data_IF_265342823725
#
_entry.id   IF_265342823725
#
_cell.length_a   1.000
_cell.length_b   1.000
_cell.length_c   1.000
_cell.angle_alpha   90.00
_cell.angle_beta   90.00
_cell.angle_gamma   90.00
#
_symmetry.space_group_name_H-M   'P 1'
#
loop_
_entity.id
_entity.type
_entity.pdbx_description
1 polymer ?
#
# COMPACT_ATOMS: atom_id res chain seq x y z
N UNK A 1 25.13 43.45 -5.52
CA UNK A 1 25.60 42.35 -5.00
C UNK A 1 24.32 41.81 -3.62
N UNK A 2 23.48 42.87 -2.60
CA UNK A 2 22.99 42.50 -2.25
C UNK A 2 21.22 42.10 -2.64
N UNK A 3 21.13 42.63 -3.56
CA UNK A 3 19.92 42.31 -4.29
C UNK A 3 19.78 40.80 -5.10
N UNK A 4 21.22 40.36 -5.54
CA UNK A 4 21.33 38.98 -5.84
C UNK A 4 21.46 37.63 -4.56
N UNK A 5 22.20 38.52 -3.65
CA UNK A 5 22.02 37.35 -2.29
C UNK A 5 20.53 37.36 -2.08
N UNK A 6 19.40 37.85 -2.12
CA UNK A 6 18.26 38.35 -1.30
C UNK A 6 17.14 37.08 -2.29
N UNK A 7 17.59 37.26 -3.83
CA UNK A 7 16.99 37.03 -4.81
C UNK A 7 17.52 34.75 -4.56
N UNK A 8 18.90 34.67 -4.31
CA UNK A 8 19.45 33.52 -4.09
C UNK A 8 19.02 32.52 -2.66
N UNK A 9 18.25 33.33 -2.07
CA UNK A 9 17.69 33.43 -0.59
C UNK A 9 15.82 32.68 -0.55
N UNK A 10 15.76 33.84 -1.54
CA UNK A 10 14.47 32.96 -1.72
C UNK A 10 14.06 32.32 -2.47
N UNK A 11 14.65 32.31 -3.72
CA UNK A 11 14.89 30.48 -4.54
C UNK A 11 14.94 29.49 -3.88
N UNK A 12 16.12 29.02 -2.77
CA UNK A 12 16.85 28.38 -1.89
C UNK A 12 15.23 27.61 -1.20
N UNK A 13 14.47 29.16 -0.36
CA UNK A 13 13.58 28.55 0.53
C UNK A 13 12.33 27.99 -0.13
N UNK A 14 11.92 28.63 -1.75
CA UNK A 14 10.77 28.20 -2.10
C UNK A 14 10.73 26.92 -3.08
N UNK A 15 11.93 26.13 -3.09
CA UNK A 15 12.78 24.85 -3.43
C UNK A 15 12.77 23.91 -2.19
N UNK A 16 12.94 23.94 -0.94
CA UNK A 16 12.79 23.56 0.31
C UNK A 16 10.83 23.41 0.62
N UNK A 17 10.20 24.19 0.56
CA UNK A 17 8.60 24.17 0.51
C UNK A 17 7.91 23.18 -0.18
N UNK A 18 8.27 23.72 -1.93
CA UNK A 18 7.45 23.05 -2.95
C UNK A 18 8.43 21.51 -3.12
N UNK A 19 8.82 21.19 -2.53
CA UNK A 19 9.30 19.66 -2.79
C UNK A 19 7.79 18.59 -2.41
N UNK A 20 7.14 18.68 -3.45
CA UNK A 20 6.05 17.83 -3.69
C UNK A 20 6.72 16.21 -3.19
N UNK A 21 6.81 16.33 -1.88
CA UNK A 21 6.98 14.69 -1.37
C UNK A 21 5.92 13.93 -1.74
N UNK A 22 5.57 13.58 -2.99
CA UNK A 22 4.34 12.46 -2.72
C UNK A 22 4.04 11.58 -1.51
N UNK A 23 3.51 11.71 -1.24
CA UNK A 23 2.79 10.54 -0.21
C UNK A 23 2.58 9.41 0.22
N UNK A 24 4.27 9.04 -0.98
CA UNK A 24 4.11 6.87 -0.51
C UNK A 24 3.81 6.84 0.39
N UNK A 25 4.02 7.02 1.50
CA UNK A 25 4.16 6.55 2.83
C UNK A 25 2.31 6.24 3.34
N UNK A 26 2.50 5.54 4.58
CA UNK A 26 1.20 5.84 5.36
C UNK A 26 0.96 6.90 6.14
N UNK A 27 -0.39 7.86 6.14
CA UNK A 27 -0.73 9.21 7.49
C UNK A 27 -0.09 8.50 8.37
N UNK A 28 -0.58 9.64 9.19
CA UNK A 28 0.20 9.63 11.05
C UNK A 28 -1.34 8.54 11.22
N UNK A 29 -2.54 9.19 11.02
CA UNK A 29 -3.51 7.70 11.30
C UNK A 29 -3.74 7.22 10.71
N UNK A 30 -3.29 6.30 9.87
CA UNK A 30 -2.97 5.28 8.95
C UNK A 30 -1.79 4.39 9.55
N UNK A 31 -0.81 5.08 10.09
CA UNK A 31 0.50 4.23 10.90
C UNK A 31 -0.14 3.79 12.60
N UNK A 32 -1.26 4.90 13.08
CA UNK A 32 -1.24 4.24 14.37
C UNK A 32 -2.35 2.85 13.85
N UNK A 33 -3.59 3.44 13.24
CA UNK A 33 -4.68 2.36 13.42
C UNK A 33 -3.34 1.11 12.98
N UNK A 34 -2.37 0.42 11.55
CA UNK A 34 -2.17 0.05 11.28
C UNK A 34 -1.16 -1.15 12.59
N UNK A 35 -0.23 0.18 13.21
CA UNK A 35 0.52 -0.54 14.25
C UNK A 35 -0.11 -1.14 15.63
N UNK A 36 -1.80 -0.87 15.99
CA UNK A 36 -2.03 -1.06 17.05
C UNK A 36 -2.88 -2.00 16.62
N UNK A 37 -3.10 -2.55 15.61
CA UNK A 37 -3.61 -3.94 15.39
C UNK A 37 -2.78 -5.20 15.29
N UNK A 38 -1.92 -4.52 14.35
CA UNK A 38 -0.41 -5.36 14.00
C UNK A 38 -0.03 -5.53 15.82
N UNK A 39 0.85 -5.06 16.04
CA UNK A 39 1.50 -5.16 17.70
C UNK A 39 0.04 -6.52 18.27
N UNK A 40 -1.33 -5.42 18.62
CA UNK A 40 -2.39 -6.96 19.12
C UNK A 40 -2.06 -8.58 18.50
N UNK A 41 -2.05 -8.32 17.50
CA UNK A 41 -1.44 -9.82 16.47
C UNK A 41 0.22 -10.19 17.03
N UNK A 42 0.89 -9.54 16.79
CA UNK A 42 2.25 -9.51 17.46
C UNK A 42 2.34 -10.10 19.12
N UNK A 43 1.44 -9.32 19.49
CA UNK A 43 1.37 -9.80 21.16
C UNK A 43 0.78 -11.58 20.89
N UNK A 44 -0.27 -11.15 20.71
CA UNK A 44 -0.59 -12.84 20.64
C UNK A 44 0.05 -13.97 20.38
N UNK A 45 0.54 -13.73 19.18
CA UNK A 45 1.69 -14.98 18.55
C UNK A 45 2.88 -14.93 19.12
N UNK A 46 3.27 -13.94 19.50
CA UNK A 46 4.36 -13.76 21.03
C UNK A 46 3.97 -14.83 21.64
N UNK A 47 2.82 -14.94 22.26
CA UNK A 47 2.68 -15.37 23.57
C UNK A 47 2.65 -16.84 23.42
N UNK A 48 2.09 -17.40 22.05
CA UNK A 48 1.48 -18.66 20.99
C UNK A 48 2.60 -19.52 21.01
N UNK A 49 4.00 -18.44 20.29
CA UNK A 49 5.24 -18.73 20.02
C UNK A 49 5.89 -19.52 21.23
N UNK A 50 6.07 -18.33 22.73
CA UNK A 50 6.80 -18.28 23.23
C UNK A 50 8.18 -17.32 22.96
N UNK A 51 8.01 -16.24 22.51
CA UNK A 51 8.59 -15.01 22.16
C UNK A 51 8.48 -14.02 23.36
N UNK A 52 9.58 -13.01 23.57
CA UNK A 52 9.15 -12.13 24.24
C UNK A 52 8.65 -10.87 23.28
N UNK A 53 7.47 -10.28 23.75
CA UNK A 53 6.77 -9.30 22.85
C UNK A 53 7.77 -8.60 22.88
N UNK A 54 7.59 -7.63 21.28
CA UNK A 54 8.61 -6.70 20.86
C UNK A 54 7.54 -5.84 19.91
N UNK A 55 7.07 -4.54 20.60
CA UNK A 55 6.51 -3.56 19.53
C UNK A 55 7.29 -3.45 18.63
N UNK A 56 6.15 -3.33 17.49
CA UNK A 56 6.97 -2.93 16.30
C UNK A 56 6.46 -1.30 16.17
N UNK A 57 7.68 -0.48 15.44
CA UNK A 57 7.20 0.79 15.49
C UNK A 57 7.46 1.27 14.52
N UNK A 58 7.06 2.65 14.03
CA UNK A 58 7.12 2.98 12.43
C UNK A 58 8.75 3.37 12.10
N UNK A 59 8.46 3.84 11.36
CA UNK A 59 9.81 4.40 10.47
C UNK A 59 10.03 4.57 9.65
N UNK A 60 9.19 6.16 9.37
CA UNK A 60 8.94 6.79 7.79
C UNK A 60 10.73 7.14 6.85
N UNK A 61 11.76 6.57 7.95
CA UNK A 61 12.96 6.77 6.95
C UNK A 61 12.80 5.53 5.77
N UNK A 62 12.44 4.46 6.21
CA UNK A 62 12.31 2.86 5.51
C UNK A 62 11.53 3.35 4.65
N UNK A 63 10.03 4.11 4.42
CA UNK A 63 9.67 3.96 3.31
C UNK A 63 10.08 4.78 1.91
N UNK A 64 11.42 5.34 2.08
CA UNK A 64 12.35 5.27 1.25
C UNK A 64 13.35 3.95 0.27
N UNK A 65 13.33 3.14 1.15
CA UNK A 65 13.74 1.96 0.45
C UNK A 65 13.17 0.93 -0.49
N UNK A 66 11.98 1.54 -0.31
CA UNK A 66 10.80 0.80 -1.16
C UNK A 66 10.89 1.20 -2.90
N UNK A 67 10.89 0.50 -3.18
CA UNK A 67 11.24 0.49 -4.83
C UNK A 67 9.94 -0.44 -5.31
N UNK A 68 8.54 0.11 -6.48
CA UNK A 68 8.31 -0.20 -6.76
C UNK A 68 8.56 -0.88 -8.46
N UNK A 69 7.58 -2.09 -8.70
CA UNK A 69 8.03 -2.33 -9.76
C UNK A 69 9.19 -3.42 -10.64
N UNK A 70 9.28 -4.09 -9.33
CA UNK A 70 9.85 -5.35 -9.06
C UNK A 70 9.26 -6.33 -9.24
N UNK A 71 9.30 -7.83 -9.69
CA UNK A 71 8.79 -9.10 -9.75
C UNK A 71 8.53 -9.48 -8.13
N UNK A 72 6.97 -9.71 -7.64
CA UNK A 72 6.85 -9.76 -6.39
C UNK A 72 7.72 -10.74 -5.44
N UNK A 73 8.37 -12.18 -6.40
CA UNK A 73 9.17 -13.08 -5.30
C UNK A 73 10.78 -12.22 -5.66
N UNK A 74 10.79 -10.88 -6.06
CA UNK A 74 11.98 -10.56 -5.92
C UNK A 74 12.17 -9.74 -4.60
N UNK A 75 11.04 -9.36 -4.43
CA UNK A 75 10.86 -8.54 -2.87
C UNK A 75 11.35 -9.83 -1.44
N UNK A 76 12.58 -9.76 -1.10
CA UNK A 76 12.85 -10.09 -0.28
C UNK A 76 12.79 -10.13 1.25
N UNK A 77 12.67 -8.58 1.55
CA UNK A 77 12.64 -7.90 2.88
C UNK A 77 11.70 -7.15 2.61
N UNK A 78 10.10 -7.18 2.28
CA UNK A 78 9.52 -6.45 1.56
C UNK A 78 7.97 -7.32 1.92
N UNK A 79 7.20 -7.02 2.87
CA UNK A 79 6.24 -7.59 3.02
C UNK A 79 4.78 -6.50 2.49
N UNK A 80 3.86 -7.17 2.02
CA UNK A 80 2.70 -7.06 1.31
C UNK A 80 1.53 -6.11 2.07
N UNK A 81 0.89 -5.52 1.83
CA UNK A 81 -0.40 -4.85 3.01
C UNK A 81 -1.52 -5.47 2.39
N UNK A 82 -1.24 -6.01 0.73
CA UNK A 82 -2.64 -6.82 0.91
C UNK A 82 -2.21 -7.38 -0.50
N UNK A 83 -2.57 -8.54 -0.67
CA UNK A 83 -2.42 -9.44 -1.80
C UNK A 83 -3.95 -9.91 -2.52
N UNK A 84 -3.26 -10.45 -3.62
CA UNK A 84 -4.22 -11.15 -4.57
C UNK A 84 -5.45 -12.54 -3.78
N UNK A 85 -6.30 -13.23 -4.26
CA UNK A 85 -6.91 -14.63 -3.96
C UNK A 85 -6.16 -15.77 -4.43
N UNK A 86 -4.86 -15.62 -5.27
CA UNK A 86 -3.69 -16.58 -5.67
C UNK A 86 -3.16 -16.39 -5.04
N UNK A 87 -2.10 -15.62 -4.41
CA UNK A 87 -1.54 -15.12 -3.58
C UNK A 87 -1.80 -15.62 -2.00
N UNK A 88 -3.32 -15.40 -1.83
CA UNK A 88 -3.67 -16.25 -0.56
C UNK A 88 -3.81 -17.87 -0.74
N UNK A 89 -3.83 -17.97 -1.72
CA UNK A 89 -3.87 -19.62 -1.87
C UNK A 89 -2.76 -20.48 -1.52
N UNK A 90 -1.79 -19.24 -2.03
CA UNK A 90 -0.28 -20.05 -2.35
C UNK A 90 0.35 -19.68 -0.82
N UNK A 91 -0.49 -18.79 -0.13
CA UNK A 91 -0.30 -18.62 1.29
C UNK A 91 -0.11 -19.78 2.26
N UNK A 92 -1.62 -19.98 1.81
CA UNK A 92 -2.51 -21.37 2.70
C UNK A 92 -2.00 -22.86 1.94
N UNK A 93 -1.08 -22.85 1.05
CA UNK A 93 -0.38 -24.40 0.80
C UNK A 93 0.79 -24.08 1.18
N UNK A 94 1.54 -22.93 2.25
CA UNK A 94 2.81 -23.02 2.22
C UNK A 94 2.64 -23.13 3.83
N UNK A 95 1.07 -23.00 4.36
CA UNK A 95 0.75 -22.90 5.73
C UNK A 95 0.61 -24.32 6.05
N UNK A 96 0.10 -24.70 5.37
CA UNK A 96 -0.49 -26.19 5.69
C UNK A 96 0.67 -27.48 4.87
N UNK A 97 1.16 -27.24 4.11
CA UNK A 97 2.58 -27.78 3.33
C UNK A 97 3.07 -28.42 4.11
N UNK A 98 3.94 -27.73 5.69
CA UNK A 98 4.63 -28.21 6.38
C UNK A 98 6.07 -27.80 6.98
N UNK A 99 6.63 -27.33 5.88
CA UNK A 99 8.37 -27.30 5.95
C UNK A 99 8.52 -25.80 5.87
N UNK A 100 7.64 -25.03 5.13
CA UNK A 100 8.35 -23.19 5.12
C UNK A 100 7.38 -22.19 6.29
N UNK A 101 6.23 -22.64 6.27
CA UNK A 101 5.21 -22.03 7.38
C UNK A 101 4.48 -20.85 6.24
N UNK A 102 4.21 -19.62 7.36
CA UNK A 102 3.47 -18.64 6.71
C UNK A 102 4.96 -17.89 5.72
N UNK A 103 4.58 -17.52 4.74
CA UNK A 103 5.79 -16.97 3.76
C UNK A 103 5.49 -15.37 4.38
N UNK A 104 4.44 -14.74 4.65
CA UNK A 104 4.46 -13.42 5.42
C UNK A 104 5.03 -13.75 7.23
N UNK A 105 5.35 -14.68 7.90
CA UNK A 105 5.33 -14.53 8.90
C UNK A 105 6.67 -13.60 9.60
N UNK A 106 7.24 -12.97 8.86
CA UNK A 106 8.10 -11.89 9.32
C UNK A 106 7.49 -10.47 10.20
N UNK A 107 6.08 -10.46 9.65
CA UNK A 107 5.31 -9.33 10.42
C UNK A 107 5.30 -9.57 11.68
N UNK A 108 5.51 -10.86 12.48
CA UNK A 108 5.23 -11.11 13.58
C UNK A 108 6.50 -11.45 14.30
N UNK A 109 7.57 -11.94 13.75
CA UNK A 109 8.79 -12.27 14.23
C UNK A 109 9.44 -11.05 15.13
N UNK A 110 10.09 -11.53 16.63
CA UNK A 110 10.57 -10.24 17.33
C UNK A 110 12.17 -9.46 16.93
N UNK A 111 12.29 -10.38 15.99
CA UNK A 111 13.68 -9.82 15.56
C UNK A 111 13.69 -8.75 14.19
N UNK A 112 12.58 -7.94 14.02
CA UNK A 112 11.88 -6.84 13.72
C UNK A 112 11.25 -5.90 14.79
N UNK A 113 11.60 -4.68 14.90
CA UNK A 113 10.95 -3.72 15.46
C UNK A 113 10.60 -2.40 14.83
N UNK A 114 11.21 -2.16 13.66
CA UNK A 114 10.71 -1.32 12.89
C UNK A 114 9.99 -1.33 11.73
N UNK A 115 9.10 -0.75 10.76
CA UNK A 115 8.43 -0.98 9.96
C UNK A 115 8.14 0.43 9.24
N UNK A 116 8.33 0.40 7.40
CA UNK A 116 8.03 1.55 6.58
C UNK A 116 7.11 1.21 5.77
N UNK A 117 6.06 1.51 5.01
CA UNK A 117 5.19 0.92 3.96
C UNK A 117 5.29 2.07 3.04
N UNK A 118 4.64 1.81 2.00
CA UNK A 118 4.34 2.57 1.07
C UNK A 118 2.86 2.05 0.26
N UNK A 119 2.00 2.96 0.80
CA UNK A 119 0.64 2.43 -0.05
C UNK A 119 0.44 2.41 -1.45
N UNK A 120 1.29 3.38 -2.37
CA UNK A 120 1.65 3.23 -3.80
C UNK A 120 2.27 1.85 -3.87
N UNK A 121 2.88 1.16 -3.79
CA UNK A 121 3.95 0.32 -4.07
C UNK A 121 3.00 -0.58 -4.84
N UNK A 122 3.33 -1.39 -5.53
CA UNK A 122 2.58 -2.62 -6.10
C UNK A 122 3.92 -3.56 -7.31
N UNK A 123 3.27 -5.06 -7.08
CA UNK A 123 3.91 -5.66 -7.78
C UNK A 123 2.63 -7.00 -8.53
N UNK A 124 3.42 -7.33 -9.76
CA UNK A 124 2.34 -8.23 -10.01
C UNK A 124 3.58 -9.19 -10.92
N UNK A 125 2.85 -10.44 -10.79
CA UNK A 125 4.05 -11.65 -11.15
C UNK A 125 3.50 -13.41 -12.03
N UNK A 126 3.46 -13.48 -12.49
CA UNK A 126 2.96 -14.58 -13.63
C UNK A 126 4.26 -15.99 -13.04
N UNK A 127 3.67 -16.70 -11.79
CA UNK A 127 4.15 -18.01 -11.75
C UNK A 127 4.31 -18.73 -12.44
N UNK A 128 6.14 -19.24 -12.65
CA UNK A 128 6.55 -20.14 -13.09
C UNK A 128 6.42 -21.53 -12.58
N UNK A 129 6.88 -22.51 -13.56
CA UNK A 129 6.52 -23.78 -12.90
C UNK A 129 7.65 -23.87 -11.18
N UNK A 130 8.35 -23.36 -11.98
CA UNK A 130 9.97 -23.62 -11.22
C UNK A 130 9.26 -22.90 -9.70
N UNK A 131 8.22 -22.02 -9.30
CA UNK A 131 8.29 -21.78 -7.83
C UNK A 131 7.66 -22.93 -7.54
N UNK A 132 7.57 -22.24 -6.12
CA UNK A 132 7.19 -24.24 -5.03
C UNK A 132 6.14 -24.81 -4.90
N UNK A 133 4.94 -24.14 -5.97
CA UNK A 133 3.61 -24.52 -5.86
C UNK A 133 2.96 -24.79 -7.32
N UNK A 134 3.10 -26.11 -7.74
CA UNK A 134 2.45 -26.50 -9.37
C UNK A 134 1.68 -25.93 -9.51
N UNK A 135 0.87 -26.06 -8.80
CA UNK A 135 -0.41 -25.99 -8.75
C UNK A 135 -1.34 -24.64 -9.24
N UNK A 136 -0.42 -23.46 -9.20
CA UNK A 136 -0.53 -22.49 -9.72
C UNK A 136 0.17 -21.60 -10.19
N UNK A 137 1.05 -22.74 -10.97
CA UNK A 137 1.82 -22.39 -12.82
C UNK A 137 0.92 -21.70 -13.38
N UNK A 138 1.24 -20.61 -14.31
CA UNK A 138 0.64 -19.45 -14.79
C UNK A 138 -0.42 -18.54 -14.24
N UNK A 139 -0.57 -18.50 -13.09
CA UNK A 139 -1.42 -17.62 -12.20
C UNK A 139 -0.92 -16.40 -11.88
N UNK A 140 -1.44 -15.61 -11.60
CA UNK A 140 -0.85 -13.85 -11.42
C UNK A 140 -1.42 -13.58 -10.01
N UNK A 141 0.34 -13.36 -9.07
CA UNK A 141 0.28 -13.14 -7.80
C UNK A 141 0.47 -11.62 -8.05
N UNK A 142 -0.52 -10.60 -6.94
CA UNK A 142 -0.15 -9.15 -6.57
C UNK A 142 -0.06 -8.84 -5.29
N UNK A 143 0.63 -7.60 -4.71
CA UNK A 143 0.62 -7.08 -4.07
C UNK A 143 0.24 -5.54 -4.41
N UNK A 144 -0.54 -5.11 -3.25
CA UNK A 144 -0.93 -4.08 -2.91
C UNK A 144 -0.24 -3.27 -1.75
N UNK A 145 0.86 -2.25 -1.81
CA UNK A 145 1.41 -1.61 -0.51
C UNK A 145 2.45 -2.80 -0.53
N UNK A 146 3.30 -2.14 -0.01
CA UNK A 146 4.67 -3.05 0.71
C UNK A 146 5.32 -2.25 1.75
N UNK A 147 5.66 -3.00 2.70
CA UNK A 147 6.68 -2.62 4.23
C UNK A 147 7.98 -3.03 4.10
N UNK A 148 8.54 -2.57 4.19
CA UNK A 148 10.24 -2.84 4.24
C UNK A 148 10.50 -2.48 6.28
N UNK A 149 10.93 -4.04 6.91
CA UNK A 149 11.29 -4.11 8.35
C UNK A 149 12.71 -4.08 8.64
N UNK A 150 13.43 -3.79 9.82
CA UNK A 150 14.54 -3.48 10.35
C UNK A 150 14.65 -3.88 11.21
N UNK A 151 15.46 -4.79 11.29
CA UNK A 151 15.97 -6.11 12.46
C UNK A 151 16.72 -5.30 13.59
N UNK A 152 16.26 -5.78 15.11
CA UNK A 152 16.61 -4.90 15.92
C UNK A 152 18.10 -5.99 16.96
N UNK A 153 18.28 -6.99 16.29
CA UNK A 153 19.37 -7.77 16.76
C UNK A 153 18.79 -9.17 17.86
N UNK A 154 17.74 -8.83 18.16
CA UNK A 154 17.28 -10.06 18.88
C UNK A 154 17.05 -11.55 18.00
N UNK A 155 17.84 -12.48 18.89
CA UNK A 155 17.70 -13.45 18.25
C UNK A 155 16.94 -14.63 18.33
N UNK A 156 16.60 -15.57 17.44
CA UNK A 156 15.21 -16.44 17.78
C UNK A 156 15.69 -17.87 17.89
N UNK A 157 15.83 -18.45 18.76
CA UNK A 157 15.73 -20.30 18.62
C UNK A 157 15.46 -21.28 17.70
N UNK A 158 16.11 -22.16 17.14
CA UNK A 158 15.42 -22.89 16.43
C UNK A 158 14.16 -23.84 16.89
N UNK A 159 13.79 -23.72 18.01
CA UNK A 159 12.50 -24.51 18.60
C UNK A 159 11.73 -23.03 18.54
N UNK A 160 11.82 -21.79 18.47
CA UNK A 160 10.99 -20.82 18.14
C UNK A 160 11.05 -20.37 16.89
N UNK A 161 11.65 -21.04 15.94
CA UNK A 161 11.50 -20.98 14.72
C UNK A 161 10.89 -21.83 14.04
N UNK A 162 10.60 -23.12 14.31
CA UNK A 162 9.87 -24.58 14.44
C UNK A 162 8.27 -23.69 14.59
N UNK A 163 8.26 -23.29 15.78
CA UNK A 163 7.12 -23.04 16.39
C UNK A 163 6.59 -22.03 15.57
N UNK A 164 7.08 -20.83 15.44
CA UNK A 164 6.33 -19.90 14.50
C UNK A 164 6.04 -20.47 13.19
N UNK A 165 6.65 -21.41 12.05
CA UNK A 165 6.68 -21.82 11.10
C UNK A 165 4.78 -22.60 10.73
N UNK A 166 4.67 -22.96 12.19
CA UNK A 166 3.18 -23.75 12.92
C UNK A 166 2.19 -22.62 13.43
N UNK A 167 2.77 -21.61 13.40
CA UNK A 167 1.80 -20.21 14.10
C UNK A 167 0.67 -19.66 13.49
N UNK A 168 -0.72 -19.83 13.94
CA UNK A 168 -1.66 -19.28 12.62
C UNK A 168 -1.72 -17.75 12.49
N UNK A 169 -1.37 -17.19 11.71
CA UNK A 169 -1.15 -15.82 11.46
C UNK A 169 -1.92 -14.91 10.84
N UNK A 170 -2.48 -13.75 10.99
CA UNK A 170 -3.30 -13.40 9.85
C UNK A 170 -2.63 -12.93 8.65
N UNK A 171 -3.54 -12.98 8.04
CA UNK A 171 -3.27 -12.22 6.07
C UNK A 171 -2.82 -11.37 6.23
N UNK A 172 -1.92 -10.38 5.51
CA UNK A 172 -1.49 -9.16 5.12
C UNK A 172 -3.06 -8.76 4.61
N UNK A 173 -4.20 -9.31 4.03
CA UNK A 173 -5.45 -8.66 4.06
C UNK A 173 -5.87 -8.26 4.80
N UNK A 174 -5.79 -8.74 5.81
CA UNK A 174 -6.29 -7.86 7.32
C UNK A 174 -6.25 -6.67 7.48
N UNK A 175 -4.45 -6.47 7.06
CA UNK A 175 -4.37 -5.24 7.73
C UNK A 175 -4.05 -3.84 6.34
N UNK A 176 -4.57 -4.67 4.74
CA UNK A 176 -5.18 -3.85 4.06
C UNK A 176 -6.28 -3.64 4.20
N UNK A 177 -7.64 -3.92 4.28
CA UNK A 177 -8.49 -4.11 5.01
C UNK A 177 -8.54 -2.50 6.40
N UNK A 178 -8.43 -2.97 6.85
CA UNK A 178 -7.87 -1.51 8.73
C UNK A 178 -7.74 -0.28 7.32
N UNK A 179 -6.85 -0.39 6.49
CA UNK A 179 -6.00 0.83 5.44
C UNK A 179 -6.86 1.21 4.74
N UNK A 180 -8.09 0.49 4.04
CA UNK A 180 -8.81 0.76 2.82
C UNK A 180 -7.72 0.70 1.41
N UNK A 181 -7.22 -0.54 1.75
CA UNK A 181 -6.60 -0.51 0.41
C UNK A 181 -7.27 -1.29 -0.28
N UNK A 182 -7.62 -1.08 -1.82
CA UNK A 182 -8.80 -1.69 -2.57
C UNK A 182 -7.56 -2.97 -3.33
N UNK A 183 -8.00 -4.18 -3.52
CA UNK A 183 -7.46 -4.94 -4.95
C UNK A 183 -7.83 -4.74 -5.85
N UNK A 184 -7.19 -5.29 -6.98
CA UNK A 184 -7.86 -5.47 -8.48
C UNK A 184 -8.69 -6.07 -8.45
N UNK A 185 -9.88 -5.79 -8.44
CA UNK A 185 -11.23 -6.34 -8.72
C UNK A 185 -12.25 -5.33 -8.57
N UNK A 186 -11.93 -4.03 -9.19
CA UNK A 186 -12.55 -3.09 -10.21
C UNK A 186 -12.85 -3.54 -11.38
N UNK A 187 -13.99 -4.76 -11.68
CA UNK A 187 -14.51 -4.96 -13.15
C UNK A 187 -14.03 -3.61 -13.82
N UNK A 188 -13.31 -3.51 -15.03
CA UNK A 188 -13.80 -3.15 -16.29
C UNK A 188 -14.67 -2.89 -16.82
N UNK A 189 -15.54 -1.72 -16.34
CA UNK A 189 -16.48 -1.32 -16.75
C UNK A 189 -16.57 -1.07 -18.87
N UNK A 190 -16.31 -2.04 -19.34
CA UNK A 190 -16.45 -1.93 -20.61
C UNK A 190 -18.25 -1.80 -20.49
N UNK A 191 -18.51 -1.00 -21.12
CA UNK A 191 -19.78 -0.38 -21.95
C UNK A 191 -19.78 -1.20 -22.85
N UNK A 192 -21.50 -1.56 -23.31
CA UNK A 192 -21.36 -2.87 -23.88
C UNK A 192 -22.97 -3.08 -24.03
N UNK A 193 -23.55 -2.07 -24.59
CA UNK A 193 -24.95 -2.41 -25.20
C UNK A 193 -25.19 -2.84 -26.34
N UNK A 194 -26.13 -4.43 -26.03
CA UNK A 194 -26.93 -4.56 -26.68
C UNK A 194 -28.36 -5.78 -26.34
N UNK A 195 -29.28 -5.29 -26.32
CA UNK A 195 -30.45 -6.21 -26.77
C UNK A 195 -30.53 -7.32 -26.55
N UNK A 196 -31.69 -8.15 -26.31
CA UNK A 196 -33.39 -8.02 -26.05
C UNK A 196 -33.99 -9.41 -25.87
N UNK A 197 -35.01 -9.53 -24.34
CA UNK A 197 -35.82 -10.22 -24.22
C UNK A 197 -36.16 -10.44 -23.22
N UNK A 198 -37.54 -10.24 -22.39
CA UNK A 198 -38.26 -9.84 -23.46
C UNK A 198 -39.69 -9.98 -21.95
N UNK A 199 -41.31 -9.03 -22.26
CA UNK A 199 -42.48 -9.18 -21.82
C UNK A 199 -42.51 -8.76 -20.76
N UNK A 200 -43.42 -7.35 -20.66
CA UNK A 200 -44.76 -7.44 -19.59
C UNK A 200 -45.26 -6.10 -19.02
N UNK A 201 -46.18 -5.38 -19.79
CA UNK A 201 -47.03 -4.40 -19.42
C UNK A 201 -46.85 -3.05 -18.52
N UNK A 202 -46.91 -1.83 -18.89
CA UNK A 202 -47.48 -0.65 -18.72
C UNK A 202 -47.33 -0.18 -17.43
N UNK A 203 -47.12 1.41 -18.38
CA UNK A 203 -47.84 2.76 -17.49
C UNK A 203 -48.52 2.91 -16.61
N UNK A 204 -47.70 4.20 -15.71
CA UNK A 204 -47.77 5.45 -15.78
C UNK A 204 -47.17 6.90 -15.37
N UNK A 205 -46.91 7.63 -15.60
CA UNK A 205 -46.68 9.07 -14.71
C UNK A 205 -45.36 9.52 -15.32
N UNK A 206 -45.91 10.53 -16.15
CA UNK A 206 -45.01 11.76 -16.55
C UNK A 206 -44.57 12.91 -15.59
N UNK A 207 -43.44 13.46 -15.33
CA UNK A 207 -44.01 14.78 -15.23
C UNK A 207 -42.97 15.35 -14.18
N UNK A 208 -41.54 16.18 -14.55
CA UNK A 208 -40.60 16.92 -13.51
C UNK A 208 -39.34 17.30 -14.04
N UNK A 209 -39.40 18.53 -15.01
CA UNK A 209 -38.06 19.22 -15.82
C UNK A 209 -36.71 19.35 -15.23
N UNK A 210 -35.95 18.81 -16.00
CA UNK A 210 -34.97 19.28 -16.10
C UNK A 210 -34.83 20.53 -17.14
N UNK A 211 -33.62 21.69 -16.55
CA UNK A 211 -33.05 22.44 -17.22
C UNK A 211 -32.73 23.86 -16.76
N UNK A 212 -31.69 23.49 -15.81
CA UNK A 212 -30.81 24.82 -16.29
C UNK A 212 -29.19 24.61 -17.17
N UNK A 213 -29.45 25.63 -18.09
CA UNK A 213 -27.99 25.50 -18.78
C UNK A 213 -28.01 26.98 -18.43
N UNK A 214 -26.46 27.24 -17.63
CA UNK A 214 -26.19 28.28 -17.49
C UNK A 214 -24.65 28.58 -18.27
N UNK A 215 -24.70 29.13 -19.18
CA UNK A 215 -23.39 29.60 -19.35
C UNK A 215 -22.49 30.73 -18.47
N UNK A 216 -21.68 30.38 -18.04
CA UNK A 216 -20.76 31.34 -17.63
C UNK A 216 -19.02 31.12 -17.34
N UNK A 217 -18.73 32.16 -18.78
CA UNK A 217 -17.21 33.09 -19.16
C UNK A 217 -16.29 33.16 -17.53
N UNK A 218 -15.25 32.86 -17.50
CA UNK A 218 -14.41 33.45 -16.30
C UNK A 218 -13.09 32.40 -16.29
N UNK A 219 -12.36 32.74 -17.12
CA UNK A 219 -11.06 32.55 -17.24
C UNK A 219 -10.48 33.52 -17.02
N UNK A 220 -9.91 33.60 -15.59
CA UNK A 220 -9.11 34.61 -14.95
C UNK A 220 -7.40 34.00 -15.04
N UNK A 221 -6.78 33.94 -15.89
CA UNK A 221 -5.13 33.87 -15.86
C UNK A 221 -4.84 35.24 -16.74
N UNK A 222 -4.83 35.57 -15.44
CA UNK A 222 -3.86 37.21 -15.52
C UNK A 222 -3.68 38.08 -14.41
N UNK A 223 -2.88 38.02 -13.10
CA UNK A 223 -2.09 38.93 -13.18
C UNK A 223 -0.76 38.66 -12.06
N UNK A 224 0.54 38.71 -12.62
CA UNK A 224 1.57 38.35 -11.64
C UNK A 224 2.56 38.74 -12.25
N UNK A 225 2.44 39.73 -13.33
CA UNK A 225 3.82 40.56 -13.86
C UNK A 225 3.76 42.07 -13.81
N UNK A 226 3.58 42.89 -12.68
CA UNK A 226 3.79 43.93 -12.39
C UNK A 226 4.41 44.45 -10.99
N UNK A 227 5.52 43.89 -10.75
CA UNK A 227 6.57 44.72 -9.25
C UNK A 227 7.57 44.13 -9.96
N UNK A 228 8.49 44.88 -11.05
CA UNK A 228 9.95 44.63 -11.64
C UNK A 228 10.01 46.37 -11.88
N UNK A 229 9.91 47.66 -11.73
CA UNK A 229 9.72 48.99 -12.19
C UNK A 229 10.07 49.87 -10.93
N UNK A 230 9.90 49.47 -9.54
CA UNK A 230 10.28 50.96 -9.07
C UNK A 230 11.45 50.50 -7.58
N UNK A 231 12.86 50.58 -8.36
CA UNK A 231 14.19 50.17 -8.00
C UNK A 231 15.05 50.75 -8.95
N UNK A 232 15.16 51.72 -9.35
CA UNK A 232 16.30 52.52 -10.19
C UNK A 232 15.77 53.94 -10.21
N UNK A 233 16.07 54.81 -9.08
CA UNK A 233 16.27 56.12 -9.06
C UNK A 233 17.32 56.48 -7.65
#
# INVERSE_FOLDING_TARGET
MKLCLAILLITFISNEVCGSRVKRGLSADEQKKFLEELNKDRKKIADEVGFKFVPMKYDANLEKEIVSGKECTKYRQELPLRINDVDEERRRIFMNGGTEGDIYDAYFRPNYDKIGCSKEAKCTEVLKKEHDVPDLEGKTIEYYGLCTLRRNGVEISEAQSKKMKKANTPSPNKYGDILGISGGNQGSGMDGTDEKQGSGVEMSGKDGAGGEQGSGAGSVFSLTIALFLVLYI
#
